data_IF_368132658439
#
_entry.id   IF_368132658439
#
_cell.length_a   1.000
_cell.length_b   1.000
_cell.length_c   1.000
_cell.angle_alpha   90.00
_cell.angle_beta   90.00
_cell.angle_gamma   90.00
#
_symmetry.space_group_name_H-M   'P 1'
#
loop_
_entity.id
_entity.type
_entity.pdbx_description
1 polymer ?
#
# COMPACT_ATOMS: atom_id res chain seq x y z
N UNK A 1 6.99 -7.55 -19.80
CA UNK A 1 6.13 -7.87 -18.07
C UNK A 1 8.05 -8.14 -17.39
N UNK A 2 7.88 -9.24 -17.40
CA UNK A 2 9.32 -9.82 -17.03
C UNK A 2 10.26 -9.18 -17.18
N UNK A 3 11.20 -8.54 -17.82
CA UNK A 3 11.95 -7.43 -17.86
C UNK A 3 12.09 -6.18 -17.56
N UNK A 4 10.86 -5.85 -17.23
CA UNK A 4 10.88 -3.96 -16.28
C UNK A 4 10.93 -4.77 -14.84
N UNK A 5 9.88 -6.18 -13.92
CA UNK A 5 10.31 -6.28 -13.05
C UNK A 5 11.86 -6.33 -12.21
N UNK A 6 12.51 -7.12 -13.40
CA UNK A 6 13.64 -7.64 -13.21
C UNK A 6 14.73 -6.36 -12.93
N UNK A 7 14.70 -5.20 -13.65
CA UNK A 7 15.21 -4.06 -13.43
C UNK A 7 14.90 -3.62 -12.86
N UNK A 8 13.89 -3.07 -11.82
CA UNK A 8 13.44 -2.80 -10.60
C UNK A 8 13.79 -3.69 -9.39
N UNK A 9 13.91 -4.94 -9.58
CA UNK A 9 14.81 -5.54 -8.36
C UNK A 9 16.52 -5.48 -8.61
N UNK A 10 17.06 -5.20 -9.58
CA UNK A 10 18.13 -4.88 -9.54
C UNK A 10 18.34 -3.38 -8.47
N UNK A 11 17.32 -2.33 -8.58
CA UNK A 11 17.34 -0.99 -8.63
C UNK A 11 17.29 -1.17 -6.69
N UNK A 12 16.10 -1.59 -6.17
CA UNK A 12 16.32 -2.27 -5.02
C UNK A 12 17.43 -3.19 -4.47
N UNK A 13 18.24 -3.92 -4.93
CA UNK A 13 19.42 -4.90 -4.59
C UNK A 13 20.22 -2.99 -4.29
N UNK A 14 20.70 -2.19 -5.46
CA UNK A 14 21.24 -1.16 -4.75
C UNK A 14 20.71 -0.13 -4.03
N UNK A 15 19.24 -0.64 -3.47
CA UNK A 15 18.85 0.34 -1.84
C UNK A 15 19.58 -0.13 -1.10
N UNK A 16 20.03 -1.72 -0.84
CA UNK A 16 20.32 -2.49 0.21
C UNK A 16 21.86 -2.61 0.52
N UNK A 17 22.61 -1.58 -1.35
CA UNK A 17 23.67 -2.12 -1.06
C UNK A 17 24.50 -0.89 -1.99
N UNK A 18 25.15 -0.33 -1.29
CA UNK A 18 26.22 0.66 -1.57
C UNK A 18 26.73 0.15 -3.26
N UNK A 19 27.36 -0.81 -3.20
CA UNK A 19 27.87 -1.02 -4.54
C UNK A 19 27.88 -2.23 -4.86
N UNK A 20 27.75 -3.02 -6.11
CA UNK A 20 27.40 -4.28 -6.60
C UNK A 20 27.79 -4.83 -7.68
N UNK A 21 28.92 -5.95 -7.99
CA UNK A 21 29.65 -6.12 -9.22
C UNK A 21 28.65 -7.27 -10.19
N UNK A 22 28.97 -7.44 -11.05
CA UNK A 22 28.18 -8.11 -11.87
C UNK A 22 27.77 -9.70 -10.97
N UNK A 23 28.59 -9.87 -10.66
CA UNK A 23 29.10 -11.59 -9.92
C UNK A 23 28.41 -11.26 -8.84
N UNK A 24 27.71 -10.22 -8.02
CA UNK A 24 27.32 -10.29 -6.61
C UNK A 24 25.78 -9.91 -7.35
N UNK A 25 25.07 -9.09 -8.06
CA UNK A 25 24.16 -9.72 -8.95
C UNK A 25 23.69 -10.50 -8.79
N UNK A 26 24.32 -11.61 -9.90
CA UNK A 26 24.11 -12.56 -10.08
C UNK A 26 23.86 -13.33 -9.14
N UNK A 27 24.83 -13.33 -8.19
CA UNK A 27 24.33 -14.03 -6.54
C UNK A 27 23.19 -14.09 -5.86
N UNK A 28 22.64 -12.54 -6.00
CA UNK A 28 21.42 -11.92 -5.52
C UNK A 28 20.07 -12.15 -6.56
N UNK A 29 20.12 -12.37 -7.89
CA UNK A 29 19.35 -12.69 -8.46
C UNK A 29 19.57 -13.89 -9.55
N UNK A 30 18.35 -14.69 -10.10
CA UNK A 30 18.41 -15.76 -10.86
C UNK A 30 17.86 -15.46 -12.28
N UNK A 31 19.13 -14.52 -12.94
CA UNK A 31 19.54 -14.57 -14.14
C UNK A 31 20.55 -14.66 -14.68
N UNK A 32 20.24 -14.72 -16.23
CA UNK A 32 21.74 -15.05 -17.06
C UNK A 32 22.04 -13.70 -16.95
N UNK A 33 23.55 -13.74 -17.31
CA UNK A 33 24.64 -12.84 -16.96
C UNK A 33 24.37 -11.36 -18.00
N UNK A 34 23.99 -12.04 -19.46
CA UNK A 34 23.65 -11.25 -20.39
C UNK A 34 22.74 -10.54 -19.96
N UNK A 35 21.21 -10.77 -19.03
CA UNK A 35 20.32 -10.06 -19.14
C UNK A 35 20.66 -8.88 -17.64
N UNK A 36 21.28 -9.28 -17.25
CA UNK A 36 21.60 -8.76 -15.98
C UNK A 36 22.62 -7.50 -16.77
N UNK A 37 23.25 -7.45 -17.64
CA UNK A 37 24.16 -6.28 -18.15
C UNK A 37 22.85 -5.45 -19.54
N UNK A 38 22.56 -6.12 -19.97
CA UNK A 38 21.09 -5.30 -20.53
C UNK A 38 20.85 -4.45 -19.96
N UNK A 39 20.38 -4.84 -18.56
CA UNK A 39 19.71 -3.93 -17.68
C UNK A 39 20.24 -3.09 -16.74
N UNK A 40 21.58 -3.38 -16.32
CA UNK A 40 22.83 -2.28 -16.00
C UNK A 40 23.04 -1.20 -17.21
N UNK A 41 23.31 -1.18 -18.29
CA UNK A 41 22.95 -0.13 -19.69
C UNK A 41 22.36 0.47 -19.72
N UNK A 42 20.68 0.17 -19.19
CA UNK A 42 19.34 0.92 -19.42
C UNK A 42 19.90 1.81 -18.50
N UNK A 43 20.01 1.10 -17.03
CA UNK A 43 20.06 2.06 -15.37
C UNK A 43 21.05 3.04 -16.15
N UNK A 44 22.72 2.48 -16.80
CA UNK A 44 23.51 3.49 -16.34
C UNK A 44 23.25 4.62 -17.78
N UNK A 45 22.62 4.50 -18.58
CA UNK A 45 21.88 5.49 -19.93
C UNK A 45 21.10 6.41 -18.92
N UNK A 46 19.89 5.73 -18.28
CA UNK A 46 18.93 6.21 -17.94
C UNK A 46 19.94 7.07 -16.08
N UNK A 47 20.90 7.53 -16.37
CA UNK A 47 22.16 7.91 -14.70
C UNK A 47 21.99 7.33 -13.95
N UNK A 48 20.85 6.40 -13.75
CA UNK A 48 20.08 6.21 -11.86
C UNK A 48 21.39 5.20 -11.88
N UNK A 49 22.39 4.68 -11.79
CA UNK A 49 23.41 3.61 -11.94
C UNK A 49 24.74 4.71 -12.86
N UNK A 50 25.69 4.72 -11.74
CA UNK A 50 27.31 4.74 -12.11
C UNK A 50 28.24 3.65 -12.97
N UNK A 51 28.68 3.35 -14.06
CA UNK A 51 29.38 2.08 -14.53
C UNK A 51 31.08 3.01 -14.01
N UNK A 52 31.76 2.08 -13.13
CA UNK A 52 32.77 2.52 -12.36
C UNK A 52 34.11 1.35 -12.62
N UNK A 53 35.13 1.64 -13.40
CA UNK A 53 36.05 0.57 -13.47
C UNK A 53 36.50 -0.05 -14.16
N UNK A 54 36.78 -0.69 -14.79
CA UNK A 54 37.61 -0.77 -16.39
C UNK A 54 37.25 -2.50 -16.36
N UNK A 55 36.77 -3.34 -17.24
CA UNK A 55 36.67 -4.54 -17.70
C UNK A 55 36.63 -5.40 -16.42
N UNK A 56 37.34 -6.29 -15.93
CA UNK A 56 37.23 -6.83 -14.84
C UNK A 56 36.91 -6.23 -13.09
N UNK A 57 37.08 -5.47 -13.37
CA UNK A 57 37.01 -4.41 -11.68
C UNK A 57 35.88 -3.31 -11.79
N UNK A 58 35.03 -3.61 -12.88
CA UNK A 58 33.42 -2.93 -12.85
C UNK A 58 32.78 -3.18 -12.15
N UNK A 59 32.75 -1.98 -10.90
CA UNK A 59 31.24 -2.13 -10.12
C UNK A 59 30.16 -0.97 -10.64
N UNK A 60 29.05 -1.49 -10.25
CA UNK A 60 28.05 -0.46 -10.97
C UNK A 60 27.70 0.02 -9.04
N UNK A 61 27.20 1.69 -8.81
CA UNK A 61 27.05 2.18 -7.78
C UNK A 61 25.41 3.36 -8.21
N UNK A 62 24.95 3.42 -7.20
CA UNK A 62 24.11 5.09 -7.49
C UNK A 62 24.69 5.52 -7.80
N UNK A 63 23.88 6.79 -8.52
CA UNK A 63 24.63 7.88 -9.01
C UNK A 63 23.57 8.90 -7.99
N UNK A 64 24.41 9.17 -7.38
CA UNK A 64 24.51 10.29 -5.64
C UNK A 64 24.22 11.71 -6.41
N UNK A 65 25.17 11.95 -7.73
CA UNK A 65 25.08 13.33 -8.04
C UNK A 65 23.93 13.21 -8.77
N UNK A 66 22.67 12.95 -9.40
CA UNK A 66 21.45 13.16 -10.07
C UNK A 66 20.51 14.30 -8.86
N UNK A 67 20.42 15.50 -9.26
CA UNK A 67 19.87 15.94 -8.96
C UNK A 67 18.30 15.63 -9.48
N UNK A 68 18.00 14.78 -8.97
CA UNK A 68 16.46 14.31 -8.85
C UNK A 68 15.48 15.07 -8.07
N UNK A 69 14.16 15.19 -8.98
CA UNK A 69 13.54 16.13 -8.62
C UNK A 69 12.34 15.00 -7.44
N UNK A 70 12.43 15.15 -5.72
CA UNK A 70 12.04 14.25 -4.89
C UNK A 70 10.80 14.29 -5.14
N UNK A 71 10.14 12.91 -4.75
CA UNK A 71 9.02 12.82 -4.72
C UNK A 71 8.29 13.16 -3.39
N UNK A 72 7.64 14.31 -3.33
CA UNK A 72 7.46 14.57 -1.87
C UNK A 72 5.54 14.39 -2.02
N UNK A 73 5.34 13.90 -0.37
CA UNK A 73 3.79 13.88 -0.04
C UNK A 73 4.13 14.33 1.18
N UNK A 74 2.57 14.64 1.46
CA UNK A 74 1.79 15.20 2.34
C UNK A 74 1.14 14.03 3.66
N UNK A 75 1.60 13.87 4.56
CA UNK A 75 1.03 12.86 5.66
C UNK A 75 0.05 13.50 6.23
N UNK A 76 -1.52 13.08 6.23
CA UNK A 76 -2.03 13.68 6.78
C UNK A 76 -2.69 12.32 8.33
N UNK A 77 -3.20 12.75 9.26
CA UNK A 77 -3.91 11.89 9.96
C UNK A 77 -5.21 12.54 10.67
N UNK A 78 -6.13 11.82 10.42
CA UNK A 78 -7.81 12.10 10.67
C UNK A 78 -7.94 13.95 9.71
N UNK A 79 -7.08 13.73 8.84
CA UNK A 79 -6.29 15.26 8.12
C UNK A 79 -6.37 16.19 8.88
N UNK A 80 -5.44 16.36 9.48
CA UNK A 80 -4.36 17.17 10.24
C UNK A 80 -2.88 16.57 9.27
N UNK A 81 -2.08 17.56 8.77
CA UNK A 81 -0.88 17.77 9.12
C UNK A 81 0.03 17.18 9.70
N UNK A 82 0.65 15.90 9.63
CA UNK A 82 1.63 15.24 10.80
C UNK A 82 2.87 15.54 10.06
N UNK A 83 2.99 15.80 8.87
CA UNK A 83 4.33 15.62 8.07
C UNK A 83 4.83 15.36 6.62
N UNK A 84 5.88 15.20 6.26
CA UNK A 84 5.78 15.16 5.14
C UNK A 84 6.93 13.86 4.76
N UNK A 85 6.83 12.79 3.70
CA UNK A 85 7.77 11.79 3.36
C UNK A 85 8.15 12.52 2.12
N UNK A 86 9.55 12.03 1.85
CA UNK A 86 10.43 12.52 0.55
C UNK A 86 10.83 11.49 0.22
N UNK A 87 11.13 10.97 -1.58
CA UNK A 87 12.20 10.30 -1.43
C UNK A 87 12.98 10.47 -2.79
N UNK A 88 13.95 10.25 -2.62
CA UNK A 88 15.52 10.65 -4.00
C UNK A 88 15.96 9.31 -4.07
N UNK A 89 16.72 8.94 -4.84
CA UNK A 89 17.30 7.76 -5.02
C UNK A 89 18.63 7.73 -4.54
N UNK A 90 19.07 9.06 -4.27
CA UNK A 90 20.08 9.23 -3.57
C UNK A 90 20.28 9.45 -1.88
N UNK A 91 19.28 10.34 -1.23
CA UNK A 91 19.14 10.04 0.06
C UNK A 91 17.93 9.19 0.94
N UNK A 92 17.40 8.18 -0.02
CA UNK A 92 16.41 7.06 0.42
C UNK A 92 15.46 7.83 1.19
N UNK A 93 14.24 6.78 1.78
CA UNK A 93 13.30 7.93 2.31
C UNK A 93 13.55 8.93 3.61
N UNK A 94 12.98 10.17 3.51
CA UNK A 94 13.06 10.90 4.84
C UNK A 94 11.74 11.23 5.54
N UNK A 95 11.50 11.07 6.38
CA UNK A 95 9.99 11.85 7.33
C UNK A 95 10.57 12.83 7.92
N UNK A 96 9.78 14.06 7.81
CA UNK A 96 9.64 15.32 8.61
C UNK A 96 8.45 15.76 8.96
N UNK A 97 8.35 15.72 10.66
CA UNK A 97 7.36 15.91 11.16
C UNK A 97 7.16 17.84 10.61
N UNK A 98 6.06 17.82 10.78
CA UNK A 98 5.71 19.48 10.56
C UNK A 98 5.83 19.98 11.70
N UNK A 99 5.94 21.20 12.04
CA UNK A 99 6.39 22.23 13.09
C UNK A 99 4.82 22.72 14.00
N UNK A 100 3.69 22.15 12.91
CA UNK A 100 2.32 22.83 13.87
C UNK A 100 1.74 20.85 14.34
N UNK A 101 2.32 20.05 14.01
CA UNK A 101 2.14 18.64 14.58
C UNK A 101 2.51 18.70 15.96
N UNK A 102 0.79 18.81 16.81
CA UNK A 102 1.00 18.59 18.39
C UNK A 102 0.77 17.28 18.73
N UNK A 103 0.17 16.29 17.99
CA UNK A 103 -0.16 14.96 18.59
C UNK A 103 1.88 13.97 19.07
N UNK A 104 0.86 13.35 19.30
CA UNK A 104 2.52 12.01 20.05
C UNK A 104 3.09 11.52 18.78
N UNK A 105 4.25 11.50 18.69
CA UNK A 105 5.13 10.73 17.53
C UNK A 105 4.74 9.36 17.85
N UNK A 106 5.45 8.94 16.23
CA UNK A 106 5.09 7.32 15.85
C UNK A 106 6.26 6.69 16.82
N UNK A 107 5.79 5.60 16.92
CA UNK A 107 6.61 4.86 17.87
C UNK A 107 8.09 4.49 17.04
N UNK A 108 8.00 4.31 15.91
CA UNK A 108 9.02 3.98 15.06
C UNK A 108 9.87 5.28 14.26
N UNK A 109 9.21 6.25 14.65
CA UNK A 109 10.10 7.87 14.19
C UNK A 109 10.06 8.88 15.11
N UNK A 110 11.04 8.43 15.93
CA UNK A 110 10.90 9.51 16.96
C UNK A 110 11.75 10.85 16.80
N UNK A 111 12.39 11.14 15.77
CA UNK A 111 13.40 12.17 15.68
C UNK A 111 12.46 13.29 14.86
N UNK A 112 12.46 14.81 15.08
CA UNK A 112 12.03 15.44 13.58
C UNK A 112 11.66 15.44 12.36
N UNK A 113 13.51 15.07 11.59
CA UNK A 113 13.65 14.01 10.60
C UNK A 113 14.23 12.43 10.70
N UNK A 114 13.32 11.75 10.27
CA UNK A 114 13.79 10.10 9.99
C UNK A 114 14.04 10.21 8.84
N UNK A 115 15.26 9.17 8.55
CA UNK A 115 15.88 8.64 7.07
C UNK A 115 16.18 7.34 7.45
N UNK A 116 15.71 6.87 5.90
CA UNK A 116 15.88 5.61 6.20
C UNK A 116 15.91 5.00 4.52
N UNK A 117 16.70 4.35 4.22
CA UNK A 117 16.61 3.58 2.53
C UNK A 117 15.86 2.74 2.04
N UNK A 118 14.99 2.57 3.32
CA UNK A 118 13.50 1.34 2.97
C UNK A 118 12.32 2.40 3.57
N UNK A 119 10.97 2.38 2.65
CA UNK A 119 10.40 2.71 3.39
C UNK A 119 9.78 2.27 5.19
N UNK A 120 9.59 3.24 5.44
CA UNK A 120 9.03 3.44 7.08
C UNK A 120 7.82 2.46 7.08
N UNK A 121 8.53 1.61 8.39
CA UNK A 121 7.09 0.50 8.58
C UNK A 121 5.71 0.87 8.79
N UNK A 122 5.32 1.77 9.22
CA UNK A 122 4.08 2.87 9.68
C UNK A 122 3.58 3.08 8.02
N UNK A 123 4.34 3.50 7.15
CA UNK A 123 3.83 3.41 5.97
C UNK A 123 3.53 2.27 5.26
N UNK A 124 4.53 1.36 5.11
CA UNK A 124 5.24 0.36 4.26
C UNK A 124 3.82 -0.95 4.50
N UNK A 125 3.23 -0.48 6.00
CA UNK A 125 2.53 -1.58 6.53
C UNK A 125 0.67 -1.04 5.63
N UNK A 126 0.34 -0.16 5.22
CA UNK A 126 -0.52 0.32 4.38
C UNK A 126 -0.66 0.21 3.02
N UNK A 127 0.28 -0.35 2.29
CA UNK A 127 0.30 -0.94 0.92
C UNK A 127 -0.02 -2.16 1.03
N UNK A 128 -0.97 -2.96 0.04
CA UNK A 128 -1.24 -3.91 -0.09
C UNK A 128 -0.09 -4.96 -0.10
N UNK A 129 -0.52 -6.40 -0.12
CA UNK A 129 1.26 -7.85 0.27
C UNK A 129 1.01 -8.19 -1.53
N UNK A 130 1.89 -9.21 -1.55
CA UNK A 130 2.15 -9.83 -2.75
C UNK A 130 1.55 -9.90 -4.11
N UNK A 131 0.93 -10.74 -5.16
CA UNK A 131 0.52 -10.46 -5.90
C UNK A 131 0.17 -8.91 -6.76
N UNK A 132 -0.63 -8.68 -5.37
CA UNK A 132 -1.58 -7.13 -5.43
C UNK A 132 -0.32 -6.07 -5.71
N UNK A 133 0.34 -6.13 -4.76
CA UNK A 133 1.48 -5.05 -4.94
C UNK A 133 2.03 -5.19 -5.80
N UNK A 134 2.00 -6.33 -6.47
CA UNK A 134 2.93 -6.00 -7.54
C UNK A 134 2.47 -5.90 -8.73
N UNK A 135 0.84 -6.20 -8.93
CA UNK A 135 0.18 -5.32 -10.03
C UNK A 135 -0.15 -3.69 -9.61
N UNK A 136 0.41 -3.45 -8.62
CA UNK A 136 -0.23 -1.72 -8.24
C UNK A 136 0.89 -1.04 -8.66
N UNK A 137 1.89 -1.92 -8.31
CA UNK A 137 3.50 -1.32 -8.67
C UNK A 137 3.51 -1.02 -10.29
N UNK A 138 2.88 -1.90 -10.92
CA UNK A 138 2.89 -1.61 -12.47
C UNK A 138 2.21 -0.87 -13.51
N UNK A 139 1.90 0.32 -12.83
CA UNK A 139 1.36 1.04 -13.95
C UNK A 139 1.54 1.83 -15.30
N UNK A 140 1.00 1.38 -16.13
CA UNK A 140 0.97 1.46 -17.91
C UNK A 140 2.53 1.70 -17.89
N UNK A 141 3.01 0.18 -17.51
CA UNK A 141 4.39 -0.28 -17.69
C UNK A 141 5.32 0.79 -17.12
N UNK A 142 5.22 1.82 -16.28
CA UNK A 142 5.89 2.32 -14.94
C UNK A 142 5.85 1.46 -13.90
N UNK A 143 6.88 1.59 -13.30
CA UNK A 143 7.37 1.04 -11.34
C UNK A 143 6.69 2.26 -11.18
N UNK A 144 6.40 2.00 -10.03
CA UNK A 144 5.46 3.30 -8.82
C UNK A 144 6.47 3.06 -7.82
N UNK A 145 6.72 4.20 -7.29
CA UNK A 145 7.62 3.84 -5.84
C UNK A 145 6.38 3.94 -4.71
N UNK A 146 6.88 3.21 -4.01
CA UNK A 146 5.72 2.86 -3.05
C UNK A 146 5.28 4.04 -2.30
N UNK A 147 5.58 5.68 -2.49
CA UNK A 147 5.15 6.64 -2.24
C UNK A 147 3.86 7.12 -2.98
N UNK A 148 4.40 6.86 -4.12
CA UNK A 148 3.48 6.93 -5.55
C UNK A 148 2.42 6.54 -5.32
N UNK A 149 2.71 5.14 -4.82
CA UNK A 149 1.45 4.24 -4.71
C UNK A 149 0.83 4.49 -3.29
N UNK A 150 1.02 5.11 -2.35
CA UNK A 150 0.43 5.45 -1.31
C UNK A 150 -0.69 6.53 -1.67
N UNK A 151 0.28 7.24 -2.59
CA UNK A 151 -0.93 8.56 -3.30
C UNK A 151 -2.02 8.23 -4.31
N UNK A 152 -2.21 6.90 -4.63
CA UNK A 152 -3.18 5.78 -5.58
C UNK A 152 -4.01 5.07 -4.52
N UNK A 153 -3.53 5.16 -2.82
CA UNK A 153 -4.66 4.51 -2.22
C UNK A 153 -5.79 5.27 -2.12
N UNK A 154 -6.92 4.94 -2.53
CA UNK A 154 -7.84 5.68 -1.70
C UNK A 154 -8.29 4.76 -0.80
N UNK A 155 -8.91 5.96 0.68
CA UNK A 155 -9.39 5.16 1.54
C UNK A 155 -8.27 3.97 2.23
N UNK A 156 -7.14 4.81 2.84
CA UNK A 156 -6.04 3.81 3.62
C UNK A 156 -6.81 3.88 5.30
N UNK A 157 -6.30 2.55 5.45
CA UNK A 157 -6.67 1.97 6.03
C UNK A 157 -6.12 2.67 7.60
N UNK A 158 -7.25 2.78 8.71
CA UNK A 158 -6.84 3.66 9.77
C UNK A 158 -7.21 5.34 9.34
N UNK A 159 -6.47 5.98 9.96
CA UNK A 159 -6.57 8.01 9.40
C UNK A 159 -5.37 8.19 9.34
N UNK A 160 -5.21 7.72 8.31
CA UNK A 160 -3.92 8.41 7.35
C UNK A 160 -4.50 8.53 6.03
N UNK A 161 -3.84 9.68 5.68
CA UNK A 161 -4.47 10.11 4.48
C UNK A 161 -3.27 10.68 3.61
N UNK A 162 -2.67 10.42 2.17
CA UNK A 162 -1.86 10.80 1.80
C UNK A 162 -1.78 12.18 0.21
N UNK A 163 -1.04 13.11 0.25
CA UNK A 163 -1.33 14.28 -0.82
C UNK A 163 -0.29 15.16 -1.28
N UNK A 164 -0.14 14.50 -2.76
CA UNK A 164 0.92 15.59 -3.19
C UNK A 164 0.80 16.87 -2.70
N UNK A 165 2.30 17.18 -2.22
CA UNK A 165 2.47 18.87 -1.70
C UNK A 165 2.35 20.09 -2.43
N UNK A 166 2.00 19.57 -3.47
CA UNK A 166 1.43 21.16 -4.20
C UNK A 166 -0.56 20.61 -4.32
N UNK A 167 -1.05 19.91 -3.96
CA UNK A 167 -2.07 19.64 -3.54
C UNK A 167 -2.57 19.96 -1.94
N UNK A 168 -1.69 20.07 -1.61
CA UNK A 168 -2.22 20.32 -0.22
C UNK A 168 -2.00 21.97 0.16
N UNK A 169 -1.45 22.27 -0.63
CA UNK A 169 -1.75 23.91 -0.23
C UNK A 169 -3.27 24.36 -1.01
N UNK A 170 -3.72 23.47 -1.90
CA UNK A 170 -5.30 24.01 -2.30
C UNK A 170 -6.08 23.12 -1.21
N UNK A 171 -5.96 22.60 -0.32
CA UNK A 171 -6.45 21.78 0.72
C UNK A 171 -7.52 22.39 1.81
N UNK A 172 -8.64 22.64 1.16
CA UNK A 172 -9.80 22.73 2.33
C UNK A 172 -10.15 21.70 3.29
N UNK A 173 -9.25 22.20 3.93
CA UNK A 173 -9.90 20.87 5.38
C UNK A 173 -10.97 20.67 6.21
N UNK A 174 -12.13 21.96 5.43
CA UNK A 174 -13.42 21.79 6.02
C UNK A 174 -14.59 20.66 5.41
N UNK A 175 -13.24 20.30 4.42
CA UNK A 175 -14.72 19.44 3.54
C UNK A 175 -14.55 18.41 3.57
N UNK A 176 -14.46 17.21 4.40
CA UNK A 176 -14.23 15.90 4.74
C UNK A 176 -15.12 15.38 6.04
N UNK A 177 -16.24 14.45 5.94
CA UNK A 177 -16.27 13.74 7.34
C UNK A 177 -15.01 13.53 8.47
N UNK A 178 -15.22 14.18 9.14
CA UNK A 178 -14.52 13.52 10.70
C UNK A 178 -14.85 11.94 10.80
N UNK A 179 -13.56 11.47 10.15
CA UNK A 179 -13.52 9.89 10.78
C UNK A 179 -13.51 9.95 11.99
N UNK A 180 -15.13 9.47 12.87
CA UNK A 180 -15.94 9.52 14.46
C UNK A 180 -14.42 8.29 14.82
N UNK A 181 -14.21 8.86 16.15
CA UNK A 181 -13.23 7.93 17.24
C UNK A 181 -13.98 6.64 17.27
N UNK A 182 -13.06 5.90 17.51
CA UNK A 182 -14.08 4.57 17.78
C UNK A 182 -14.55 4.43 19.42
N UNK A 183 -14.27 4.97 20.44
CA UNK A 183 -15.39 5.18 21.18
C UNK A 183 -16.43 5.81 20.66
N UNK A 184 -16.23 6.95 20.30
CA UNK A 184 -18.22 7.17 19.78
C UNK A 184 -19.21 6.52 18.94
N UNK A 185 -18.25 5.54 18.28
CA UNK A 185 -19.15 4.61 17.12
C UNK A 185 -18.83 2.68 17.66
N UNK A 186 -18.50 2.90 19.07
CA UNK A 186 -17.79 1.22 19.39
C UNK A 186 -19.01 0.43 19.07
N UNK A 187 -20.28 0.67 20.04
CA UNK A 187 -21.76 0.13 20.26
C UNK A 187 -22.33 0.20 19.05
N UNK A 188 -21.90 1.07 17.67
CA UNK A 188 -22.74 0.90 16.21
C UNK A 188 -21.91 0.06 15.81
N UNK A 189 -20.48 -0.08 15.60
CA UNK A 189 -19.74 -1.07 14.53
C UNK A 189 -20.09 -2.64 15.49
N UNK A 190 -19.81 -2.79 16.84
CA UNK A 190 -19.75 -3.98 17.28
C UNK A 190 -21.25 -4.53 17.17
N UNK A 191 -22.28 -3.63 17.06
CA UNK A 191 -23.80 -4.34 17.15
C UNK A 191 -23.43 -5.45 17.88
N UNK A 192 -25.38 -5.78 17.51
CA UNK A 192 -26.30 -6.87 19.11
C UNK A 192 -26.01 -8.25 18.19
N UNK A 193 -25.13 -9.00 17.90
CA UNK A 193 -25.60 -10.54 17.01
C UNK A 193 -25.39 -11.40 18.10
N UNK A 194 -25.95 -12.39 18.20
CA UNK A 194 -25.91 -13.84 19.21
C UNK A 194 -25.45 -14.88 18.11
N UNK A 195 -25.91 -14.58 16.87
CA UNK A 195 -25.50 -15.91 16.19
C UNK A 195 -24.76 -15.57 14.45
N UNK A 196 -24.44 -16.16 13.59
CA UNK A 196 -23.99 -16.07 12.28
C UNK A 196 -25.39 -15.18 11.81
N UNK A 197 -25.65 -14.03 10.84
CA UNK A 197 -26.30 -13.27 10.45
C UNK A 197 -26.26 -13.53 8.94
N UNK A 198 -27.29 -13.98 8.15
CA UNK A 198 -27.45 -13.86 6.99
C UNK A 198 -27.83 -12.93 6.24
N UNK A 199 -27.29 -12.04 5.97
CA UNK A 199 -27.48 -10.76 5.27
C UNK A 199 -28.85 -11.33 3.88
N UNK A 200 -29.98 -10.94 3.69
CA UNK A 200 -30.72 -10.57 2.54
C UNK A 200 -30.51 -9.79 1.61
N UNK A 201 -29.20 -9.61 1.60
CA UNK A 201 -29.47 -8.25 0.23
C UNK A 201 -28.41 -8.22 -1.17
N UNK A 202 -29.03 -7.46 -1.85
CA UNK A 202 -28.67 -7.79 -3.25
C UNK A 202 -26.96 -6.91 -3.63
N UNK A 203 -26.43 -7.79 -4.29
CA UNK A 203 -25.06 -7.55 -4.49
C UNK A 203 -24.57 -6.96 -5.27
N UNK A 204 -24.55 -5.60 -5.67
CA UNK A 204 -24.10 -4.80 -6.88
C UNK A 204 -23.17 -4.76 -7.35
N UNK A 205 -22.02 -5.79 -7.24
CA UNK A 205 -20.54 -5.58 -7.65
C UNK A 205 -20.50 -6.63 -8.65
N UNK A 206 -19.89 -6.56 -9.44
CA UNK A 206 -19.34 -7.51 -11.13
C UNK A 206 -19.13 -8.70 -10.16
N UNK A 207 -19.26 -10.21 -10.69
CA UNK A 207 -18.14 -11.30 -10.44
C UNK A 207 -17.05 -11.32 -10.81
N UNK A 208 -16.40 -10.29 -11.56
CA UNK A 208 -14.71 -10.39 -11.71
C UNK A 208 -14.33 -9.66 -11.15
N UNK A 209 -14.86 -8.74 -10.45
CA UNK A 209 -14.68 -7.57 -9.25
C UNK A 209 -14.43 -9.02 -7.76
N UNK A 210 -15.73 -9.81 -7.67
CA UNK A 210 -15.34 -10.69 -6.59
C UNK A 210 -14.62 -11.40 -6.65
N UNK A 211 -14.26 -12.05 -7.56
CA UNK A 211 -13.40 -13.14 -8.61
C UNK A 211 -12.15 -12.96 -7.96
N UNK A 212 -11.40 -11.49 -8.34
CA UNK A 212 -10.56 -10.96 -8.33
C UNK A 212 -10.01 -11.25 -9.88
N UNK A 213 -10.08 -11.16 -10.90
CA UNK A 213 -10.23 -11.22 -11.79
C UNK A 213 -10.01 -9.81 -12.79
N UNK A 214 -10.66 -9.03 -12.39
CA UNK A 214 -11.14 -7.91 -13.06
C UNK A 214 -9.71 -7.06 -12.93
N UNK A 215 -9.29 -6.64 -13.94
CA UNK A 215 -7.80 -5.54 -13.97
C UNK A 215 -7.84 -4.61 -13.92
N UNK A 216 -8.91 -3.62 -13.01
CA UNK A 216 -8.66 -2.31 -12.98
C UNK A 216 -8.61 -2.70 -11.30
N UNK A 217 -7.16 -1.40 -11.19
CA UNK A 217 -6.93 -1.08 -9.89
C UNK A 217 -7.84 -0.38 -8.77
N UNK A 218 -9.07 0.26 -9.26
CA UNK A 218 -10.15 0.84 -8.48
C UNK A 218 -10.85 0.09 -7.71
N UNK A 219 -10.43 -1.43 -7.35
CA UNK A 219 -11.22 -2.54 -7.18
C UNK A 219 -10.94 -2.71 -5.43
N UNK A 220 -10.01 -2.77 -5.33
CA UNK A 220 -9.05 -3.19 -4.11
C UNK A 220 -8.94 -1.93 -3.08
N UNK A 221 -9.32 -2.63 -1.89
CA UNK A 221 -9.35 -2.11 -0.42
C UNK A 221 -7.72 -1.66 -0.07
N UNK A 222 -7.23 -0.72 0.76
CA UNK A 222 -6.22 -0.28 1.03
C UNK A 222 -5.31 -1.49 2.12
N UNK A 223 -6.56 -2.19 2.72
CA UNK A 223 -6.07 -3.41 3.77
C UNK A 223 -4.87 -4.60 2.97
N UNK A 224 -4.17 -4.46 4.58
CA UNK A 224 -2.95 -5.52 4.44
C UNK A 224 -3.75 -7.28 3.83
N UNK A 225 -2.47 -7.83 4.26
CA UNK A 225 -2.71 -8.97 4.23
C UNK A 225 -3.27 -10.01 2.89
N UNK A 226 -3.49 -11.14 2.59
CA UNK A 226 -3.22 -11.97 1.54
C UNK A 226 -4.43 -12.24 1.09
N UNK A 227 -6.21 -12.30 2.19
CA UNK A 227 -7.04 -12.50 1.38
C UNK A 227 -7.72 -11.41 0.40
N UNK A 228 -8.42 -11.76 -0.64
CA UNK A 228 -8.56 -10.87 -1.52
C UNK A 228 -10.33 -9.92 -0.69
N UNK A 229 -10.08 -8.43 -1.12
CA UNK A 229 -11.33 -7.62 0.09
C UNK A 229 -11.66 -6.70 -0.81
N UNK A 230 -12.97 -6.28 -0.85
CA UNK A 230 -13.43 -5.33 -1.72
C UNK A 230 -14.19 -4.09 -0.51
N UNK A 231 -13.56 -2.48 -0.25
CA UNK A 231 -14.57 -1.83 0.22
C UNK A 231 -15.79 -1.30 -0.50
N UNK A 232 -16.95 -1.93 0.46
CA UNK A 232 -17.87 -1.56 -0.14
C UNK A 232 -18.97 -0.82 1.64
N UNK A 233 -20.45 -0.31 0.67
CA UNK A 233 -21.42 -0.04 1.83
C UNK A 233 -22.50 -0.56 1.67
N UNK A 234 -22.74 -0.37 2.90
CA UNK A 234 -24.31 -1.14 3.05
C UNK A 234 -25.64 -0.21 2.70
N UNK A 235 -26.38 -0.19 1.69
CA UNK A 235 -27.64 0.73 1.83
C UNK A 235 -29.01 -0.56 2.40
N UNK A 236 -29.06 0.08 3.71
CA UNK A 236 -29.87 -0.67 4.41
C UNK A 236 -31.34 -0.37 4.47
N UNK A 237 -31.70 0.56 3.68
CA UNK A 237 -32.87 0.93 3.02
C UNK A 237 -33.65 0.02 1.86
N UNK A 238 -32.59 -0.09 1.09
CA UNK A 238 -33.12 -0.45 -0.16
C UNK A 238 -32.28 -1.97 -0.36
N UNK A 239 -31.52 -2.56 0.42
CA UNK A 239 -30.95 -3.95 0.45
C UNK A 239 -29.93 -4.13 -0.56
N UNK A 240 -29.24 -3.29 -0.19
CA UNK A 240 -28.32 -3.31 -1.46
C UNK A 240 -26.84 -3.25 -0.61
N UNK A 241 -26.08 -3.83 -0.90
CA UNK A 241 -24.00 -3.77 -0.72
C UNK A 241 -23.53 -3.33 -2.52
N UNK A 242 -22.94 -1.95 -2.12
CA UNK A 242 -22.17 -1.43 -3.20
C UNK A 242 -20.87 -1.62 -3.37
N UNK A 243 -20.16 -1.39 -3.92
CA UNK A 243 -19.12 -0.83 -4.19
C UNK A 243 -19.01 1.04 -3.47
N UNK A 244 -17.88 1.14 -2.95
CA UNK A 244 -17.62 2.38 -2.58
C UNK A 244 -17.05 3.11 -3.70
N UNK A 245 -17.88 4.14 -4.30
CA UNK A 245 -17.04 5.18 -5.28
C UNK A 245 -16.60 6.16 -4.83
N UNK A 246 -14.62 5.21 -5.08
CA UNK A 246 -13.31 6.25 -4.88
C UNK A 246 -13.16 7.87 -5.61
N UNK A 247 -13.88 7.73 -6.56
CA UNK A 247 -13.68 9.29 -6.94
C UNK A 247 -14.34 9.97 -7.09
N UNK A 248 -15.61 9.96 -6.22
CA UNK A 248 -16.67 10.60 -5.51
C UNK A 248 -16.11 11.21 -3.93
N UNK A 249 -14.91 10.70 -3.66
CA UNK A 249 -14.95 10.42 -2.10
C UNK A 249 -15.74 9.95 -1.22
N UNK A 250 -16.49 8.65 -1.65
CA UNK A 250 -16.75 8.36 -0.28
C UNK A 250 -16.05 7.17 0.19
N UNK A 251 -16.53 7.48 1.75
CA UNK A 251 -16.06 6.54 2.56
C UNK A 251 -16.18 4.78 2.90
N UNK A 252 -14.97 4.38 2.76
CA UNK A 252 -15.59 2.76 3.28
C UNK A 252 -16.04 2.20 4.55
N UNK A 253 -17.23 2.33 4.70
CA UNK A 253 -17.90 1.68 6.29
C UNK A 253 -17.87 0.31 6.83
N UNK A 254 -17.99 -1.05 5.34
CA UNK A 254 -17.60 -2.18 5.66
C UNK A 254 -15.90 -3.06 4.58
N UNK A 255 -15.67 -4.18 4.85
CA UNK A 255 -14.85 -4.60 4.13
C UNK A 255 -15.71 -5.78 3.42
N UNK A 256 -15.85 -6.41 2.42
CA UNK A 256 -16.22 -7.50 2.20
C UNK A 256 -15.19 -8.37 1.50
N UNK A 257 -15.36 -9.48 2.29
CA UNK A 257 -13.96 -10.69 1.80
C UNK A 257 -14.93 -11.65 1.52
N UNK A 258 -14.72 -11.76 -0.38
CA UNK A 258 -15.44 -12.77 -1.47
C UNK A 258 -15.10 -14.07 -1.12
N UNK A 259 -15.57 -14.89 -1.42
CA UNK A 259 -15.08 -16.48 -1.71
C UNK A 259 -14.09 -16.25 -2.69
N UNK A 260 -12.85 -16.01 -2.80
CA UNK A 260 -12.05 -16.38 -3.38
C UNK A 260 -11.46 -17.46 -3.92
N UNK A 261 -11.68 -17.38 -5.51
CA UNK A 261 -10.92 -18.78 -6.06
C UNK A 261 -9.32 -19.04 -5.52
N UNK A 262 -8.66 -18.49 -4.91
CA UNK A 262 -7.00 -18.81 -4.81
C UNK A 262 -7.12 -20.53 -4.20
N UNK A 263 -5.84 -20.73 -4.91
CA UNK A 263 -5.73 -21.94 -4.87
C UNK A 263 -5.63 -22.52 -3.00
N UNK A 264 -5.06 -21.44 -2.70
CA UNK A 264 -4.33 -21.80 -1.05
C UNK A 264 -5.83 -21.39 -0.38
N UNK A 265 -6.93 -20.91 -0.49
CA UNK A 265 -8.01 -20.61 0.18
C UNK A 265 -9.05 -21.65 -0.04
N UNK A 266 -9.11 -22.44 -1.63
CA UNK A 266 -9.55 -23.26 -2.24
C UNK A 266 -9.36 -24.77 -1.12
N UNK A 267 -8.74 -24.66 -0.28
CA UNK A 267 -8.71 -26.58 1.07
C UNK A 267 -8.94 -25.67 2.33
N UNK A 268 -9.57 -24.44 2.02
CA UNK A 268 -10.63 -23.81 3.21
C UNK A 268 -12.03 -23.53 2.83
N UNK A 269 -13.07 -24.65 2.70
CA UNK A 269 -14.09 -24.52 2.68
C UNK A 269 -14.81 -23.72 3.74
N UNK A 270 -16.21 -22.99 3.10
CA UNK A 270 -16.69 -22.42 4.53
C UNK A 270 -15.60 -21.10 5.09
N UNK A 271 -14.75 -20.75 4.57
CA UNK A 271 -14.00 -19.62 5.10
C UNK A 271 -14.60 -18.27 5.69
N UNK A 272 -15.84 -18.17 4.85
CA UNK A 272 -16.97 -16.68 5.98
C UNK A 272 -17.13 -17.59 7.04
N UNK A 273 -17.85 -18.48 6.76
CA UNK A 273 -18.50 -19.07 7.74
C UNK A 273 -18.02 -18.95 8.73
N UNK A 274 -16.61 -19.75 8.93
CA UNK A 274 -15.42 -19.98 9.90
C UNK A 274 -15.38 -18.92 10.73
N UNK A 275 -14.89 -17.98 9.42
CA UNK A 275 -14.28 -16.73 10.66
C UNK A 275 -15.87 -16.18 11.00
N UNK A 276 -16.80 -16.05 10.93
CA UNK A 276 -18.17 -15.78 11.48
C UNK A 276 -18.30 -16.58 12.79
N UNK A 277 -18.08 -17.88 12.83
CA UNK A 277 -18.25 -18.64 13.90
C UNK A 277 -17.15 -17.97 15.20
N UNK A 278 -15.88 -17.93 14.77
CA UNK A 278 -14.84 -17.56 15.64
C UNK A 278 -15.24 -16.18 15.98
N UNK A 279 -15.46 -15.45 15.14
CA UNK A 279 -15.87 -13.65 16.11
C UNK A 279 -16.77 -13.76 16.91
N UNK A 280 -18.21 -14.68 16.35
CA UNK A 280 -19.36 -14.64 17.44
C UNK A 280 -18.45 -15.02 18.44
N UNK A 281 -18.18 -16.42 18.65
CA UNK A 281 -18.08 -17.20 19.63
C UNK A 281 -16.97 -16.32 20.46
N UNK A 282 -15.40 -15.79 20.04
CA UNK A 282 -14.77 -14.40 20.58
C UNK A 282 -15.69 -13.40 21.54
N UNK A 283 -16.77 -12.73 20.49
CA UNK A 283 -17.47 -11.19 21.16
C UNK A 283 -18.89 -11.90 22.29
N UNK A 284 -18.98 -13.26 22.14
CA UNK A 284 -20.59 -13.51 22.60
C UNK A 284 -19.68 -14.66 23.80
N UNK A 285 -19.15 -15.80 23.95
CA UNK A 285 -18.57 -16.16 24.58
C UNK A 285 -17.10 -15.67 25.29
N UNK A 286 -16.43 -15.16 25.41
CA UNK A 286 -15.35 -14.57 25.43
C UNK A 286 -15.34 -13.13 25.80
N UNK A 287 -16.16 -12.65 25.23
CA UNK A 287 -16.68 -11.10 25.54
C UNK A 287 -15.63 -9.90 24.69
N UNK A 288 -15.15 -10.39 23.63
CA UNK A 288 -13.84 -9.38 23.07
C UNK A 288 -14.67 -8.80 22.55
N UNK A 289 -14.00 -7.33 22.14
CA UNK A 289 -14.11 -6.44 21.02
C UNK A 289 -14.15 -6.56 19.96
N UNK A 290 -15.06 -7.40 19.23
CA UNK A 290 -15.06 -7.94 17.88
C UNK A 290 -16.16 -7.80 17.24
#
# INVERSE_FOLDING_TARGET
MKKRVKIEEIKRLFEAHEKLTLKELKSYINLAERTIRDYLKILVEEKLILAIGETNRRYYQRNYAINEKPIVIVVLQNGLEVGTISFTYAKGYQFSYSSLYKGERFPSLENDINSSYALFPIFENLIPESTRRERLLLKDGKILNPLELLLELDNTHGSFDFLPLDSFVRYDYQKRDKIPNWKSIKETILGNNNFINLLNYELDIPLEALTGKLKSRELYSSLSGYQHKIDVNLDHKCKKITRVDKEHGELAHYLLKPYASDKRIKHTPYLALNEHLFMSFAKNELKLDV
#
